data_IF_221970347286
#
_entry.id   IF_221970347286
#
_cell.length_a   1.000
_cell.length_b   1.000
_cell.length_c   1.000
_cell.angle_alpha   90.00
_cell.angle_beta   90.00
_cell.angle_gamma   90.00
#
_symmetry.space_group_name_H-M   'P 1'
#
loop_
_entity.id
_entity.type
_entity.pdbx_description
1 polymer ?
#
# COMPACT_ATOMS: atom_id res chain seq x y z
N UNK A 1 -25.23 46.65 -23.23
CA UNK A 1 -26.48 46.03 -22.52
C UNK A 1 -26.38 44.80 -22.43
N UNK A 2 -26.25 44.16 -21.18
CA UNK A 2 -27.22 44.29 -19.92
C UNK A 2 -26.18 44.25 -18.69
N UNK A 3 -26.46 45.35 -17.86
CA UNK A 3 -26.22 45.56 -16.35
C UNK A 3 -26.67 44.25 -15.45
N UNK A 4 -25.34 44.47 -14.80
CA UNK A 4 -26.37 43.25 -13.37
C UNK A 4 -25.29 44.05 -12.11
N UNK A 5 -26.19 44.95 -11.33
CA UNK A 5 -25.75 45.09 -10.29
C UNK A 5 -25.05 44.30 -8.92
N UNK A 6 -23.71 44.91 -8.81
CA UNK A 6 -23.11 44.87 -7.48
C UNK A 6 -23.98 45.02 -6.47
N UNK A 7 -25.12 44.30 -5.59
CA UNK A 7 -25.16 44.84 -4.32
C UNK A 7 -24.38 45.37 -3.93
N UNK A 8 -24.61 46.53 -3.16
CA UNK A 8 -23.50 47.31 -2.29
C UNK A 8 -24.40 47.19 -0.65
N UNK A 9 -23.27 46.21 -0.62
CA UNK A 9 -23.14 45.81 0.84
C UNK A 9 -22.95 46.77 2.08
N UNK A 10 -24.38 47.50 2.38
CA UNK A 10 -24.63 48.66 3.24
C UNK A 10 -23.25 48.64 4.37
N UNK A 11 -22.63 49.70 4.42
CA UNK A 11 -21.40 49.97 5.16
C UNK A 11 -21.06 49.56 6.35
N UNK A 12 -21.83 48.60 7.29
CA UNK A 12 -21.52 48.14 8.31
C UNK A 12 -20.78 47.53 8.51
N UNK A 13 -20.08 46.89 9.31
CA UNK A 13 -18.87 45.96 9.60
C UNK A 13 -19.38 44.72 9.88
N UNK A 14 -19.03 43.80 9.23
CA UNK A 14 -19.63 42.23 9.59
C UNK A 14 -19.78 42.38 11.15
N UNK A 15 -21.20 42.08 11.71
CA UNK A 15 -21.28 41.51 13.13
C UNK A 15 -20.87 40.36 13.44
N UNK A 16 -19.94 40.40 14.54
CA UNK A 16 -19.33 39.31 14.90
C UNK A 16 -20.22 37.90 15.27
N UNK A 17 -21.33 37.63 14.63
CA UNK A 17 -22.27 36.89 14.07
C UNK A 17 -22.34 35.76 12.98
N UNK A 18 -21.71 37.47 12.22
CA UNK A 18 -21.68 36.77 10.75
C UNK A 18 -20.31 36.80 10.32
N UNK A 19 -19.43 37.02 11.71
CA UNK A 19 -17.89 36.22 11.14
C UNK A 19 -17.69 34.82 11.60
N UNK A 20 -18.67 34.43 12.36
CA UNK A 20 -18.16 33.41 12.98
C UNK A 20 -19.25 32.17 12.25
N UNK A 21 -20.33 32.43 11.20
CA UNK A 21 -21.18 31.95 10.61
C UNK A 21 -20.06 31.92 9.37
N UNK A 22 -19.83 32.92 8.75
CA UNK A 22 -18.87 32.57 7.41
C UNK A 22 -17.18 31.64 7.73
N UNK A 23 -16.91 31.41 9.01
CA UNK A 23 -15.88 30.65 8.95
C UNK A 23 -16.74 29.59 9.48
N UNK A 24 -18.09 29.18 10.31
CA UNK A 24 -18.21 27.76 10.20
C UNK A 24 -18.59 27.46 8.62
N UNK A 25 -19.51 28.12 8.06
CA UNK A 25 -19.61 27.82 6.64
C UNK A 25 -18.18 27.30 5.51
N UNK A 26 -17.32 27.84 5.98
CA UNK A 26 -15.99 27.25 5.18
C UNK A 26 -15.76 26.26 5.75
N UNK A 27 -15.44 26.10 7.08
CA UNK A 27 -14.71 24.88 7.49
C UNK A 27 -15.99 23.87 7.26
N UNK A 28 -17.13 23.85 6.91
CA UNK A 28 -18.00 22.95 6.60
C UNK A 28 -17.81 22.49 5.23
N UNK A 29 -16.90 23.63 4.48
CA UNK A 29 -16.75 23.72 2.87
C UNK A 29 -15.78 22.11 2.60
N UNK A 30 -14.66 22.96 3.47
CA UNK A 30 -13.46 22.18 3.79
C UNK A 30 -13.68 20.62 3.98
N UNK A 31 -14.58 20.17 4.66
CA UNK A 31 -15.10 19.19 5.61
C UNK A 31 -15.39 18.11 4.42
N UNK A 32 -16.28 18.63 3.71
CA UNK A 32 -16.99 18.13 2.45
C UNK A 32 -16.39 17.53 1.79
N UNK A 33 -15.32 18.65 1.43
CA UNK A 33 -14.27 18.70 -0.18
C UNK A 33 -13.33 17.32 0.34
N UNK A 34 -12.87 17.65 1.22
CA UNK A 34 -11.71 16.25 2.19
C UNK A 34 -12.42 14.86 1.79
N UNK A 35 -13.68 15.10 2.32
CA UNK A 35 -15.02 13.73 2.35
C UNK A 35 -15.02 13.39 0.60
N UNK A 36 -15.64 14.27 -0.19
CA UNK A 36 -15.67 14.34 -1.67
C UNK A 36 -14.18 13.58 -2.51
N UNK A 37 -13.31 13.81 -1.82
CA UNK A 37 -11.55 13.72 -2.31
C UNK A 37 -11.41 12.36 -1.91
N UNK A 38 -11.65 12.09 -0.42
CA UNK A 38 -11.17 10.38 0.18
C UNK A 38 -12.52 9.51 -0.78
N UNK A 39 -13.49 9.93 -0.90
CA UNK A 39 -14.99 9.03 -2.26
C UNK A 39 -14.21 8.79 -3.36
N UNK A 40 -13.79 10.11 -4.11
CA UNK A 40 -13.32 9.66 -4.90
C UNK A 40 -11.90 8.39 -5.52
N UNK A 41 -11.01 8.76 -4.40
CA UNK A 41 -10.02 7.91 -4.46
C UNK A 41 -10.10 7.01 -4.23
N UNK A 42 -10.99 6.60 -2.73
CA UNK A 42 -11.97 4.99 -2.78
C UNK A 42 -12.56 4.47 -3.82
N UNK A 43 -13.38 5.49 -4.43
CA UNK A 43 -13.78 4.85 -5.80
C UNK A 43 -12.26 4.17 -7.39
N UNK A 44 -11.92 5.09 -6.98
CA UNK A 44 -10.58 4.77 -8.24
C UNK A 44 -10.30 3.51 -7.75
N UNK A 45 -9.89 3.37 -6.38
CA UNK A 45 -9.37 2.27 -5.50
C UNK A 45 -9.87 1.13 -5.96
N UNK A 46 -11.38 0.81 -5.80
CA UNK A 46 -12.15 0.00 -5.82
C UNK A 46 -12.39 -0.43 -6.78
N UNK A 47 -12.53 0.85 -8.21
CA UNK A 47 -12.85 -0.42 -9.70
C UNK A 47 -11.76 -0.78 -9.88
N UNK A 48 -10.45 -0.17 -9.73
CA UNK A 48 -8.88 -0.74 -10.06
C UNK A 48 -8.80 -2.16 -9.35
N UNK A 49 -9.13 -2.58 -8.24
CA UNK A 49 -9.43 -3.41 -7.16
C UNK A 49 -10.17 -4.93 -8.07
N UNK A 50 -11.51 -3.96 -8.72
CA UNK A 50 -13.04 -4.74 -9.05
C UNK A 50 -11.92 -5.67 -10.12
N UNK A 51 -11.52 -4.41 -11.37
CA UNK A 51 -11.03 -5.06 -12.54
C UNK A 51 -9.70 -5.84 -11.97
N UNK A 52 -9.11 -5.61 -11.24
CA UNK A 52 -8.04 -6.91 -10.94
C UNK A 52 -8.32 -7.91 -10.38
N UNK A 53 -9.21 -8.02 -9.78
CA UNK A 53 -10.26 -9.17 -9.29
C UNK A 53 -11.18 -10.29 -10.23
N UNK A 54 -11.15 -9.03 -11.36
CA UNK A 54 -11.79 -10.18 -12.34
C UNK A 54 -11.24 -10.19 -13.62
N UNK A 55 -10.44 -9.64 -14.16
CA UNK A 55 -8.87 -10.40 -14.70
C UNK A 55 -8.85 -11.30 -14.12
N UNK A 56 -8.42 -11.71 -12.44
CA UNK A 56 -7.69 -13.27 -11.70
C UNK A 56 -8.81 -14.19 -12.07
N UNK A 57 -10.14 -13.91 -12.04
CA UNK A 57 -11.09 -14.74 -11.90
C UNK A 57 -11.02 -15.12 -13.31
N UNK A 58 -11.08 -14.48 -14.42
CA UNK A 58 -11.44 -15.08 -15.97
C UNK A 58 -10.13 -15.54 -16.22
N UNK A 59 -9.07 -14.78 -15.52
CA UNK A 59 -7.51 -16.27 -15.78
C UNK A 59 -7.24 -17.07 -15.23
N UNK A 60 -8.14 -17.32 -13.88
CA UNK A 60 -8.31 -18.58 -13.29
C UNK A 60 -9.42 -19.87 -13.96
N UNK A 61 -10.59 -19.16 -14.28
CA UNK A 61 -11.47 -19.80 -15.30
C UNK A 61 -10.81 -20.24 -16.71
N UNK A 62 -9.54 -19.59 -17.03
CA UNK A 62 -9.40 -19.86 -18.27
C UNK A 62 -8.24 -21.15 -18.35
N UNK A 63 -7.47 -20.72 -17.19
CA UNK A 63 -6.25 -21.46 -16.62
C UNK A 63 -6.62 -22.81 -16.20
N UNK A 64 -7.73 -23.10 -15.76
CA UNK A 64 -8.56 -24.40 -15.50
C UNK A 64 -9.01 -25.02 -16.53
N UNK A 65 -9.43 -24.15 -17.62
CA UNK A 65 -9.55 -25.27 -19.05
C UNK A 65 -8.88 -25.38 -19.48
N UNK A 66 -7.45 -24.60 -19.59
CA UNK A 66 -6.31 -24.93 -20.39
C UNK A 66 -5.46 -26.20 -19.76
N UNK A 67 -5.71 -26.66 -18.27
CA UNK A 67 -5.18 -27.47 -17.93
C UNK A 67 -5.82 -28.37 -18.06
N UNK A 68 -7.16 -28.66 -18.02
CA UNK A 68 -7.84 -29.58 -18.50
C UNK A 68 -7.42 -29.97 -20.14
N UNK A 69 -7.51 -28.85 -20.66
CA UNK A 69 -7.21 -29.24 -21.63
C UNK A 69 -5.54 -30.31 -22.26
N UNK A 70 -4.49 -29.44 -21.79
CA UNK A 70 -3.22 -30.09 -21.46
C UNK A 70 -3.20 -31.51 -21.08
N UNK A 71 -4.01 -31.54 -20.23
CA UNK A 71 -4.26 -33.31 -19.39
C UNK A 71 -4.13 -34.55 -20.35
N UNK A 72 -5.74 -33.82 -20.83
CA UNK A 72 -6.29 -34.49 -22.02
C UNK A 72 -4.70 -35.16 -23.34
N UNK A 73 -4.52 -33.46 -23.54
CA UNK A 73 -3.26 -33.58 -24.51
C UNK A 73 -2.47 -34.50 -24.28
N UNK A 74 -2.13 -34.25 -23.06
CA UNK A 74 -0.49 -35.28 -22.93
C UNK A 74 -0.85 -36.49 -22.55
N UNK A 75 -2.25 -36.91 -21.96
CA UNK A 75 -2.81 -38.47 -21.81
C UNK A 75 -2.55 -38.91 -23.15
N UNK A 76 -3.22 -38.22 -24.27
CA UNK A 76 -3.31 -38.61 -25.75
C UNK A 76 -1.96 -38.84 -26.31
N UNK A 77 -0.99 -37.88 -25.92
CA UNK A 77 0.30 -37.65 -26.74
C UNK A 77 1.14 -39.03 -26.35
N UNK A 78 1.23 -39.23 -25.03
CA UNK A 78 1.78 -40.47 -24.57
C UNK A 78 1.13 -41.82 -24.97
N UNK A 79 -0.31 -41.90 -24.95
CA UNK A 79 -1.22 -43.24 -25.72
C UNK A 79 -0.36 -43.20 -27.27
N UNK A 80 -0.19 -42.35 -27.74
CA UNK A 80 0.28 -42.50 -29.28
C UNK A 80 1.93 -42.74 -29.25
N UNK A 81 2.28 -42.34 -28.10
CA UNK A 81 3.78 -43.26 -28.23
C UNK A 81 3.76 -44.49 -27.62
N UNK A 82 2.49 -45.24 -27.42
CA UNK A 82 2.61 -46.67 -27.69
C UNK A 82 2.43 -47.03 -26.30
N UNK A 83 2.05 -46.30 -25.44
CA UNK A 83 1.99 -46.63 -24.02
C UNK A 83 -0.16 -46.98 -23.60
N UNK A 84 -0.24 -47.87 -22.92
CA UNK A 84 -1.60 -48.30 -22.57
C UNK A 84 -2.33 -46.97 -22.23
N UNK A 85 -3.72 -46.72 -22.88
CA UNK A 85 -4.39 -45.33 -21.46
C UNK A 85 -4.50 -44.92 -20.86
N UNK A 86 -4.60 -46.07 -20.28
CA UNK A 86 -4.44 -45.98 -18.57
C UNK A 86 -3.41 -45.90 -18.16
N UNK A 87 -2.59 -46.23 -18.58
CA UNK A 87 -0.78 -46.03 -17.86
C UNK A 87 -0.72 -44.50 -18.27
N UNK A 88 -1.33 -44.01 -19.34
CA UNK A 88 -0.82 -42.86 -20.14
C UNK A 88 -1.38 -41.59 -19.59
N UNK A 89 -2.47 -41.62 -18.67
CA UNK A 89 -2.83 -40.88 -17.55
C UNK A 89 -2.38 -41.17 -16.64
N UNK A 90 -2.07 -42.06 -15.85
CA UNK A 90 -1.42 -41.57 -14.40
C UNK A 90 -0.23 -41.52 -14.57
N UNK A 91 0.52 -41.30 -15.87
CA UNK A 91 1.56 -41.21 -15.87
C UNK A 91 1.96 -39.56 -16.04
N UNK A 92 0.57 -38.91 -16.61
CA UNK A 92 0.58 -37.92 -16.65
C UNK A 92 -0.29 -36.97 -15.08
N UNK A 93 -0.39 -37.71 -14.53
CA UNK A 93 -1.20 -37.42 -13.06
C UNK A 93 0.17 -37.37 -11.93
N UNK A 94 1.54 -38.19 -11.93
CA UNK A 94 2.45 -38.47 -11.47
C UNK A 94 3.25 -37.50 -12.21
N UNK A 95 3.36 -37.02 -13.15
CA UNK A 95 3.86 -35.81 -13.65
C UNK A 95 3.75 -34.44 -13.14
N UNK A 96 2.31 -33.95 -12.97
CA UNK A 96 1.59 -32.75 -11.84
C UNK A 96 2.31 -33.43 -10.57
N UNK A 97 1.66 -34.47 -9.75
CA UNK A 97 2.53 -34.34 -8.93
C UNK A 97 3.94 -34.29 -8.32
N UNK A 98 4.85 -34.34 -9.17
CA UNK A 98 6.21 -33.74 -9.30
C UNK A 98 6.07 -33.07 -9.57
N UNK A 99 5.67 -31.71 -10.39
CA UNK A 99 5.85 -30.58 -10.72
C UNK A 99 5.15 -29.74 -9.22
N UNK A 100 3.98 -30.20 -8.84
CA UNK A 100 3.59 -29.69 -7.82
C UNK A 100 4.09 -29.97 -6.39
N UNK A 101 4.51 -31.00 -5.88
CA UNK A 101 5.69 -31.12 -5.20
C UNK A 101 7.08 -30.38 -5.31
N UNK A 102 7.60 -29.88 -6.15
CA UNK A 102 8.72 -29.01 -6.54
C UNK A 102 8.55 -27.64 -6.04
N UNK A 103 6.83 -26.86 -6.58
CA UNK A 103 6.07 -25.95 -6.41
C UNK A 103 6.49 -25.65 -4.46
N UNK A 104 5.34 -26.68 -4.54
CA UNK A 104 5.22 -26.56 -2.86
C UNK A 104 6.78 -26.31 -2.23
N UNK A 105 7.43 -27.45 -2.19
CA UNK A 105 8.93 -27.10 -1.96
C UNK A 105 10.04 -25.71 -1.72
N UNK A 106 9.66 -25.39 -2.77
CA UNK A 106 9.95 -23.83 -3.53
C UNK A 106 9.09 -23.25 -2.73
N UNK A 107 8.26 -22.97 -2.29
CA UNK A 107 6.94 -22.05 -1.69
C UNK A 107 7.68 -22.05 0.30
N UNK A 108 7.31 -23.67 0.23
CA UNK A 108 7.74 -23.68 2.12
C UNK A 108 9.57 -23.02 2.09
N UNK A 109 10.17 -23.19 1.33
CA UNK A 109 11.60 -22.63 1.44
C UNK A 109 11.70 -21.09 1.33
N UNK A 110 10.98 -20.35 0.35
CA UNK A 110 10.69 -18.85 0.09
C UNK A 110 10.13 -18.41 1.52
N UNK A 111 9.26 -19.01 2.02
CA UNK A 111 8.47 -18.49 3.56
C UNK A 111 9.38 -18.93 4.21
N UNK A 112 9.70 -19.76 4.84
CA UNK A 112 11.12 -19.77 5.84
C UNK A 112 12.26 -18.78 5.91
N UNK A 113 12.78 -18.47 4.55
CA UNK A 113 13.76 -17.27 4.20
C UNK A 113 12.71 -15.76 5.12
N UNK A 114 11.78 -15.79 4.87
CA UNK A 114 10.75 -14.50 5.73
C UNK A 114 10.86 -14.56 7.04
N UNK A 115 11.92 -13.55 7.67
CA UNK A 115 11.82 -13.62 9.15
C UNK A 115 10.81 -12.67 9.39
N UNK A 116 10.01 -13.48 10.12
CA UNK A 116 8.62 -12.65 10.89
C UNK A 116 9.09 -10.92 11.49
N UNK A 117 8.26 -10.28 10.94
CA UNK A 117 8.92 -8.37 11.46
C UNK A 117 8.57 -7.94 12.60
N UNK A 118 10.02 -8.74 13.22
CA UNK A 118 10.11 -8.72 14.40
C UNK A 118 9.71 -7.11 15.50
N UNK A 119 9.65 -6.05 14.59
CA UNK A 119 9.12 -4.77 15.20
C UNK A 119 7.66 -4.76 15.40
N UNK A 120 7.21 -5.78 14.83
CA UNK A 120 5.67 -5.81 14.76
C UNK A 120 5.36 -6.56 15.60
N UNK A 121 5.70 -7.78 15.45
CA UNK A 121 5.31 -8.67 17.02
C UNK A 121 5.70 -8.01 18.24
N UNK A 122 6.96 -7.01 18.23
CA UNK A 122 7.22 -6.62 19.65
C UNK A 122 5.89 -5.66 19.69
N UNK A 123 5.68 -5.23 18.83
CA UNK A 123 4.55 -3.85 19.54
C UNK A 123 3.25 -4.35 19.88
N UNK A 124 2.91 -5.49 18.97
CA UNK A 124 1.49 -6.39 19.24
C UNK A 124 1.71 -6.88 20.88
N UNK A 125 2.70 -7.72 21.05
CA UNK A 125 3.20 -8.01 22.32
C UNK A 125 3.26 -7.15 23.38
N UNK A 126 3.38 -6.22 23.53
CA UNK A 126 3.55 -4.75 24.25
C UNK A 126 2.14 -4.33 24.45
N UNK A 127 1.50 -4.24 23.22
CA UNK A 127 0.06 -4.06 23.24
C UNK A 127 -0.92 -4.88 24.11
N UNK A 128 -0.90 -6.08 23.91
CA UNK A 128 -1.41 -7.36 24.60
C UNK A 128 -0.72 -6.89 25.92
N UNK A 129 0.23 -7.01 26.25
CA UNK A 129 0.53 -7.23 27.35
C UNK A 129 0.86 -5.62 28.25
N UNK A 130 0.19 -4.70 28.03
CA UNK A 130 -0.05 -3.44 28.56
C UNK A 130 -1.90 -3.41 29.27
N UNK A 131 -2.89 -4.20 27.98
CA UNK A 131 -4.39 -4.74 27.97
C UNK A 131 -4.27 -5.85 29.42
N UNK A 132 -3.31 -7.04 29.37
CA UNK A 132 -3.12 -7.90 30.06
C UNK A 132 -2.83 -7.20 31.54
N UNK A 133 -2.04 -6.53 32.01
CA UNK A 133 -1.96 -5.80 32.72
C UNK A 133 -2.14 -4.06 32.90
N UNK A 134 -2.75 -3.57 32.79
CA UNK A 134 -3.26 -2.30 32.58
C UNK A 134 -2.93 -1.18 34.09
N UNK A 135 -2.08 -1.68 34.99
CA UNK A 135 -1.47 -1.23 35.90
C UNK A 135 -0.32 -0.99 35.61
N UNK A 136 0.81 -0.78 34.84
CA UNK A 136 1.72 -0.12 34.12
C UNK A 136 2.10 1.15 34.03
N UNK A 137 2.68 1.98 34.98
CA UNK A 137 2.88 3.15 35.01
C UNK A 137 3.08 4.06 33.72
N UNK A 138 2.81 5.12 33.16
CA UNK A 138 2.98 5.53 31.99
C UNK A 138 4.76 5.61 31.85
N UNK A 139 5.60 4.82 31.29
CA UNK A 139 6.28 5.04 30.77
C UNK A 139 6.81 6.32 29.72
N UNK A 140 6.06 7.59 30.40
CA UNK A 140 5.98 8.73 29.68
C UNK A 140 4.76 9.78 29.93
N UNK A 141 5.42 9.84 31.46
CA UNK A 141 5.18 11.32 32.11
C UNK A 141 5.58 12.45 30.99
N UNK A 142 4.88 12.88 30.18
CA UNK A 142 5.49 14.27 29.55
C UNK A 142 6.47 14.84 30.39
N UNK A 143 7.76 14.87 28.73
CA UNK A 143 8.83 15.14 28.37
C UNK A 143 8.62 15.99 26.96
N UNK A 144 8.35 17.59 27.07
CA UNK A 144 8.35 17.88 25.83
C UNK A 144 9.28 17.46 25.09
N UNK A 145 9.36 17.41 23.87
CA UNK A 145 10.65 17.41 22.98
C UNK A 145 12.30 18.63 23.50
N UNK A 146 13.04 18.05 24.27
CA UNK A 146 13.80 18.73 24.59
C UNK A 146 14.38 19.42 23.17
N UNK A 147 14.65 20.91 22.78
CA UNK A 147 15.20 21.44 22.28
C UNK A 147 16.18 20.90 21.00
N UNK A 148 16.46 21.22 19.85
CA UNK A 148 18.10 20.69 19.42
C UNK A 148 19.42 21.58 20.07
N UNK A 149 20.29 20.29 20.60
CA UNK A 149 21.28 20.91 20.65
C UNK A 149 22.18 21.50 20.08
N UNK A 150 22.66 22.55 20.44
CA UNK A 150 23.17 23.62 19.43
C UNK A 150 24.63 22.90 19.27
N UNK A 151 25.14 22.59 17.60
CA UNK A 151 26.03 22.55 17.25
C UNK A 151 27.12 23.26 17.66
N UNK A 152 28.35 22.82 18.36
CA UNK A 152 29.43 24.28 18.86
C UNK A 152 30.03 24.33 16.95
N UNK A 153 30.38 25.25 16.63
CA UNK A 153 30.10 25.29 14.55
C UNK A 153 30.09 26.58 14.57
N UNK A 154 30.32 28.09 14.87
CA UNK A 154 30.43 28.97 14.05
C UNK A 154 31.43 28.99 13.40
N UNK A 155 31.46 28.97 12.32
CA UNK A 155 32.77 29.80 11.33
C UNK A 155 31.70 30.19 9.66
N UNK A 156 31.96 31.91 10.23
CA UNK A 156 31.95 32.38 9.28
C UNK A 156 31.37 32.29 7.71
N UNK A 157 30.62 32.97 7.14
CA UNK A 157 30.06 33.56 6.06
C UNK A 157 31.41 34.05 5.07
N UNK A 158 31.64 33.82 4.16
CA UNK A 158 32.63 34.80 2.99
C UNK A 158 31.45 35.03 1.69
N UNK A 159 31.63 36.27 1.18
CA UNK A 159 30.73 36.39 0.04
C UNK A 159 31.81 36.07 -1.26
N UNK A 160 31.78 35.69 -1.32
CA UNK A 160 31.74 34.91 -2.86
C UNK A 160 31.14 33.60 -2.95
N UNK A 161 30.49 33.37 -4.37
CA UNK A 161 30.16 32.10 -5.06
C UNK A 161 31.15 31.50 -5.43
N UNK A 162 31.62 30.31 -5.23
CA UNK A 162 32.78 29.39 -5.93
C UNK A 162 32.41 28.59 -5.84
N UNK A 163 31.96 27.30 -6.92
CA UNK A 163 31.80 26.17 -6.59
C UNK A 163 33.22 25.24 -6.97
N UNK A 164 34.05 24.93 -6.35
CA UNK A 164 35.12 23.70 -6.70
C UNK A 164 34.64 22.68 -6.46
N UNK A 165 34.62 21.89 -8.04
CA UNK A 165 35.06 20.71 -7.96
C UNK A 165 36.42 19.97 -8.19
N UNK A 166 35.68 19.30 -7.97
CA UNK A 166 37.37 18.35 -7.59
C UNK A 166 37.17 16.59 -7.96
N UNK A 167 37.22 16.86 -9.59
CA UNK A 167 37.11 15.59 -9.81
C UNK A 167 38.82 14.73 -9.76
N UNK A 168 38.44 13.60 -9.17
CA UNK A 168 39.46 12.60 -8.46
C UNK A 168 39.29 11.04 -9.10
N UNK A 169 39.62 10.49 -10.25
CA UNK A 169 39.78 9.08 -10.78
C UNK A 169 41.50 8.60 -10.35
N UNK A 170 41.09 7.84 -10.03
CA UNK A 170 42.02 6.63 -9.62
C UNK A 170 42.39 5.19 -9.91
N UNK A 171 43.36 4.65 -10.89
CA UNK A 171 43.28 3.95 -11.52
C UNK A 171 43.04 2.44 -11.26
#
# INVERSE_FOLDING_TARGET
MSTTAGKARNGREPSLGELVALATRDVSLLVRQEINLAKAEMTRQAVSAALGVGCLAVAAGLGLCALIAVTIFLGELITWAGVERFWSYLLTAAAYLVVAGMLALFAVRRFRRLSPPERTIQTVRDDISWLRNPTAPPASSATPASPPKAAPGAASVGPDGAVLTSHHPQP
#
